data_IF_702057986307
#
_entry.id   IF_702057986307
#
_cell.length_a   1.000
_cell.length_b   1.000
_cell.length_c   1.000
_cell.angle_alpha   90.00
_cell.angle_beta   90.00
_cell.angle_gamma   90.00
#
_symmetry.space_group_name_H-M   'P 1'
#
loop_
_entity.id
_entity.type
_entity.pdbx_description
1 polymer ?
#
# COMPACT_ATOMS: atom_id res chain seq x y z
N UNK A 1 -8.51 1.74 -18.36
CA UNK A 1 -7.85 0.88 -16.85
C UNK A 1 -8.77 0.88 -15.72
N UNK A 2 -8.83 -0.05 -15.07
CA UNK A 2 -9.13 -0.09 -13.89
C UNK A 2 -7.89 -0.56 -12.59
N UNK A 3 -8.39 0.05 -11.45
CA UNK A 3 -7.19 -0.01 -9.72
C UNK A 3 -6.86 -1.53 -10.46
N UNK A 4 -7.35 -2.75 -10.31
CA UNK A 4 -7.20 -4.14 -10.03
C UNK A 4 -6.08 -4.14 -11.17
N UNK A 5 -5.80 -3.84 -12.67
CA UNK A 5 -4.72 -3.81 -13.85
C UNK A 5 -3.59 -3.05 -13.18
N UNK A 6 -4.26 -1.79 -12.54
CA UNK A 6 -3.06 -0.84 -12.36
C UNK A 6 -1.71 -1.93 -11.07
N UNK A 7 -3.03 -2.42 -9.98
CA UNK A 7 -2.08 -2.94 -8.99
C UNK A 7 -1.36 -4.10 -9.51
N UNK A 8 -1.97 -4.86 -10.80
CA UNK A 8 -1.21 -6.14 -11.33
C UNK A 8 -0.18 -6.14 -12.02
N UNK A 9 0.07 -4.61 -12.61
CA UNK A 9 1.21 -3.83 -13.35
C UNK A 9 1.92 -3.70 -12.71
N UNK A 10 1.97 -2.75 -11.69
CA UNK A 10 3.03 -2.51 -10.68
C UNK A 10 3.95 -4.24 -10.11
N UNK A 11 2.75 -5.22 -9.77
CA UNK A 11 2.96 -6.18 -8.88
C UNK A 11 4.16 -7.16 -10.00
N UNK A 12 3.41 -6.48 -11.67
CA UNK A 12 4.65 -7.88 -12.30
C UNK A 12 6.14 -6.93 -12.21
N UNK A 13 5.87 -5.48 -12.16
CA UNK A 13 7.31 -4.90 -12.46
C UNK A 13 8.25 -4.47 -11.21
N UNK A 14 7.74 -5.03 -9.91
CA UNK A 14 8.03 -5.30 -8.89
C UNK A 14 8.79 -6.54 -9.17
N UNK A 15 8.33 -7.67 -9.27
CA UNK A 15 8.91 -9.04 -9.73
C UNK A 15 9.71 -9.31 -10.74
N UNK A 16 9.92 -8.09 -11.10
CA UNK A 16 10.55 -8.47 -12.95
C UNK A 16 12.00 -7.33 -12.27
N UNK A 17 12.07 -6.68 -11.53
CA UNK A 17 13.17 -5.38 -11.17
C UNK A 17 13.10 -5.56 -9.63
N UNK A 18 12.80 -5.99 -8.80
CA UNK A 18 12.83 -5.87 -7.49
C UNK A 18 14.21 -7.09 -6.97
N UNK A 19 14.76 -7.90 -7.72
CA UNK A 19 15.52 -8.82 -7.50
C UNK A 19 17.17 -7.64 -8.02
N UNK A 20 17.05 -7.16 -8.77
CA UNK A 20 18.25 -6.26 -9.29
C UNK A 20 18.42 -4.81 -8.25
N UNK A 21 17.07 -4.46 -7.75
CA UNK A 21 17.14 -2.57 -7.27
C UNK A 21 17.07 -2.93 -5.64
N UNK A 22 16.21 -4.32 -5.49
CA UNK A 22 16.46 -4.61 -3.82
C UNK A 22 15.50 -3.65 -3.05
N UNK A 23 14.63 -2.69 -3.63
CA UNK A 23 13.87 -1.68 -2.78
C UNK A 23 12.77 -1.80 -2.38
N UNK A 24 12.08 -2.93 -2.80
CA UNK A 24 11.01 -3.50 -2.16
C UNK A 24 11.36 -4.62 -1.51
N UNK A 25 10.66 -4.24 0.07
CA UNK A 25 10.86 -5.46 1.40
C UNK A 25 9.65 -6.66 1.13
N UNK A 26 8.48 -5.78 1.35
CA UNK A 26 7.53 -6.61 1.85
C UNK A 26 6.33 -5.71 0.86
N UNK A 27 5.49 -6.56 0.19
CA UNK A 27 4.19 -6.77 -0.69
C UNK A 27 3.37 -7.11 0.07
N UNK A 28 2.04 -6.14 -0.04
CA UNK A 28 0.76 -6.07 1.02
C UNK A 28 0.28 -7.36 0.29
N UNK A 29 -0.21 -8.23 0.94
CA UNK A 29 -1.04 -9.47 0.16
C UNK A 29 -2.27 -9.15 0.49
N UNK A 30 -2.84 -8.26 1.11
CA UNK A 30 -4.27 -7.56 0.95
C UNK A 30 -4.37 -6.51 -0.73
N UNK A 31 -3.50 -6.37 -1.81
CA UNK A 31 -3.47 -4.90 -2.24
C UNK A 31 -4.31 -5.50 -3.42
N UNK A 32 -4.29 -6.59 -3.35
CA UNK A 32 -5.73 -7.06 -4.92
C UNK A 32 -7.08 -6.77 -4.15
N UNK A 33 -6.90 -7.06 -3.14
CA UNK A 33 -8.62 -7.21 -2.16
C UNK A 33 -8.89 -5.70 -2.61
N UNK A 34 -8.32 -5.00 -2.16
CA UNK A 34 -8.45 -3.53 -1.90
C UNK A 34 -8.23 -3.24 -3.02
N UNK A 35 -7.77 -3.34 -3.93
CA UNK A 35 -7.70 -2.24 -5.64
C UNK A 35 -9.06 -3.31 -5.89
N UNK A 36 -9.56 -4.43 -5.85
CA UNK A 36 -11.19 -4.75 -6.15
C UNK A 36 -12.27 -4.10 -5.16
N UNK A 37 -12.00 -3.69 -4.33
CA UNK A 37 -12.82 -3.33 -3.29
C UNK A 37 -12.88 -1.68 -3.79
N UNK A 38 -11.88 -0.92 -4.02
CA UNK A 38 -11.94 0.06 -4.76
C UNK A 38 -12.83 0.37 -5.85
N UNK A 39 -12.54 -0.14 -6.76
CA UNK A 39 -13.11 -0.37 -8.51
C UNK A 39 -14.42 -1.13 -8.17
N UNK A 40 -15.37 -1.79 -6.92
CA UNK A 40 -16.99 -1.86 -6.81
C UNK A 40 -17.12 -0.90 -6.24
N UNK A 41 -16.63 0.09 -5.32
CA UNK A 41 -17.04 1.39 -4.55
C UNK A 41 -17.19 2.27 -6.07
N UNK A 42 -17.63 2.58 -7.04
CA UNK A 42 -17.77 3.66 -7.68
C UNK A 42 -17.94 4.64 -6.90
N UNK A 43 -17.37 5.64 -7.64
CA UNK A 43 -17.25 7.77 -7.43
C UNK A 43 -18.36 8.30 -7.29
N UNK A 44 -19.74 7.91 -7.59
CA UNK A 44 -20.82 8.12 -6.60
C UNK A 44 -20.76 7.85 -5.02
N UNK A 45 -20.32 7.27 -4.37
CA UNK A 45 -19.93 7.05 -2.99
C UNK A 45 -18.81 7.69 -2.09
N UNK A 46 -18.03 8.68 -2.77
CA UNK A 46 -16.98 9.08 -2.10
C UNK A 46 -17.27 10.84 -2.26
N UNK A 47 -17.22 11.38 -0.90
CA UNK A 47 -17.21 13.18 -1.29
C UNK A 47 -16.13 13.42 -2.26
N UNK A 48 -16.50 14.11 -3.09
CA UNK A 48 -15.37 15.02 -4.26
C UNK A 48 -14.35 15.31 -3.91
N UNK A 49 -13.77 15.12 -2.79
CA UNK A 49 -12.18 15.80 -1.94
C UNK A 49 -11.65 14.28 -2.43
N UNK A 50 -12.27 13.44 -1.98
CA UNK A 50 -11.56 11.82 -2.21
C UNK A 50 -10.90 11.72 -3.83
N UNK A 51 -11.05 12.45 -4.93
CA UNK A 51 -10.90 11.88 -5.95
C UNK A 51 -9.45 11.54 -6.70
N UNK A 52 -8.49 12.19 -6.06
CA UNK A 52 -7.36 12.20 -6.26
C UNK A 52 -6.68 11.13 -6.30
N UNK A 53 -6.54 10.42 -5.15
CA UNK A 53 -5.63 9.10 -4.97
C UNK A 53 -7.10 7.59 -4.64
N UNK A 54 -8.07 7.99 -5.07
CA UNK A 54 -9.02 6.81 -5.15
C UNK A 54 -8.75 5.50 -5.76
N UNK A 55 -8.43 4.59 -5.34
CA UNK A 55 -7.75 2.79 -5.75
C UNK A 55 -6.29 3.10 -6.70
N UNK A 56 -6.12 4.45 -6.31
CA UNK A 56 -4.47 4.45 -6.88
C UNK A 56 -2.98 3.45 -5.82
N UNK A 57 -2.67 3.04 -6.07
CA UNK A 57 -1.30 2.37 -5.15
C UNK A 57 0.03 3.60 -4.91
N UNK A 58 0.08 3.36 -3.79
CA UNK A 58 1.02 4.11 -2.87
C UNK A 58 2.15 3.07 -2.38
N UNK A 59 3.56 3.86 -2.59
CA UNK A 59 4.77 2.82 -1.90
C UNK A 59 4.49 3.72 -0.24
N UNK A 60 4.84 2.69 0.75
CA UNK A 60 5.32 3.36 1.59
C UNK A 60 6.83 3.18 2.50
N UNK A 61 7.15 3.98 2.79
CA UNK A 61 8.92 3.32 3.38
C UNK A 61 9.05 2.85 4.58
N UNK A 62 9.79 2.20 5.30
CA UNK A 62 9.69 0.93 5.75
C UNK A 62 9.23 1.03 7.52
N UNK A 63 9.81 1.97 7.90
CA UNK A 63 9.28 2.83 8.69
C UNK A 63 8.05 3.34 9.30
N UNK A 64 7.10 3.34 8.41
CA UNK A 64 5.45 4.16 8.78
C UNK A 64 4.78 2.94 8.85
N UNK A 65 4.41 3.32 10.53
CA UNK A 65 3.54 2.62 10.74
C UNK A 65 2.07 1.75 10.09
N UNK A 66 2.04 0.89 9.65
CA UNK A 66 0.44 0.64 9.19
C UNK A 66 0.20 -1.05 9.98
N UNK A 67 -1.28 -0.51 10.92
CA UNK A 67 -1.82 -1.81 11.26
C UNK A 67 -2.43 -3.11 10.82
N UNK A 68 -2.43 -3.23 9.27
CA UNK A 68 -1.80 -4.10 8.52
C UNK A 68 -0.95 -5.27 8.51
N UNK A 69 -0.94 -6.55 7.90
CA UNK A 69 0.09 -7.64 8.22
C UNK A 69 1.30 -7.46 7.15
N UNK A 70 1.69 -5.58 7.56
CA UNK A 70 3.27 -5.56 7.05
C UNK A 70 3.96 -5.19 7.64
N UNK A 71 5.23 -5.19 8.20
CA UNK A 71 5.81 -5.21 9.24
C UNK A 71 6.21 -3.73 9.09
N UNK A 72 7.00 -3.24 10.45
CA UNK A 72 6.84 -1.77 10.13
C UNK A 72 8.28 -1.72 11.01
N UNK A 73 9.75 -1.88 9.79
CA UNK A 73 11.09 -1.95 10.09
C UNK A 73 11.98 -0.45 10.03
N UNK A 74 12.19 -0.19 10.93
CA UNK A 74 13.38 1.02 10.95
C UNK A 74 14.94 0.80 10.83
N UNK A 75 15.15 0.38 9.71
CA UNK A 75 16.35 -0.49 9.58
C UNK A 75 17.27 -1.42 10.20
N UNK A 76 16.15 -1.74 11.21
CA UNK A 76 15.97 -2.35 12.42
C UNK A 76 15.74 -4.15 12.56
N UNK A 77 16.38 -5.18 12.26
CA UNK A 77 15.76 -6.49 12.07
C UNK A 77 14.72 -6.97 13.64
N UNK A 78 15.74 -6.36 14.53
CA UNK A 78 15.08 -6.10 15.79
C UNK A 78 13.36 -6.19 16.45
N UNK A 79 13.06 -5.55 14.94
CA UNK A 79 11.41 -4.90 15.04
C UNK A 79 10.55 -5.93 14.10
N UNK A 80 11.15 -6.94 13.58
CA UNK A 80 10.75 -7.69 12.93
C UNK A 80 9.49 -8.08 13.37
N UNK A 81 8.13 -7.97 13.00
CA UNK A 81 6.90 -9.17 13.94
C UNK A 81 6.29 -8.02 14.25
N UNK A 82 7.42 -6.89 15.25
CA UNK A 82 6.27 -5.95 15.49
C UNK A 82 4.68 -5.33 14.80
N UNK A 83 3.63 -5.47 15.72
CA UNK A 83 2.72 -5.23 15.73
C UNK A 83 2.31 -3.71 16.29
N UNK A 84 2.11 -3.00 15.35
CA UNK A 84 1.79 -0.94 15.94
C UNK A 84 0.31 -1.44 16.28
N UNK A 85 -0.09 -0.13 17.39
CA UNK A 85 -1.46 -0.39 17.62
C UNK A 85 -2.41 0.23 16.96
N UNK A 86 -2.37 1.31 16.27
CA UNK A 86 -2.89 2.05 15.09
C UNK A 86 -1.89 2.84 13.70
N UNK A 87 -2.16 2.62 12.38
CA UNK A 87 -1.76 2.93 11.44
C UNK A 87 -1.43 4.40 12.02
N UNK A 88 0.16 5.01 10.81
CA UNK A 88 0.62 6.23 11.38
C UNK A 88 -0.75 7.40 10.80
N UNK A 89 -0.57 8.27 10.50
CA UNK A 89 -1.72 9.37 10.73
C UNK A 89 -1.95 9.62 8.88
N UNK A 90 -0.87 9.65 8.19
CA UNK A 90 -0.55 9.85 7.07
C UNK A 90 -1.42 8.36 6.44
N UNK A 91 -0.97 7.37 6.72
CA UNK A 91 -1.90 5.60 6.34
C UNK A 91 -3.03 6.14 6.45
N UNK A 92 -3.91 6.62 7.78
CA UNK A 92 -5.31 6.63 8.15
C UNK A 92 -5.61 7.36 7.15
N UNK A 93 -5.28 8.77 7.01
CA UNK A 93 -5.47 10.12 5.65
C UNK A 93 -5.81 8.72 3.94
N UNK A 94 -4.57 8.17 4.21
CA UNK A 94 -4.11 7.65 2.75
C UNK A 94 -5.85 6.78 2.52
N UNK A 95 -5.70 6.09 3.62
CA UNK A 95 -6.81 4.80 3.56
C UNK A 95 -8.29 5.60 3.75
N UNK A 96 -8.83 7.17 4.11
CA UNK A 96 -9.82 7.20 4.04
C UNK A 96 -10.02 7.68 2.33
N UNK A 97 -9.14 8.43 1.89
CA UNK A 97 -9.15 8.35 0.40
C UNK A 97 -9.43 7.37 -0.72
N UNK A 98 -8.82 6.00 0.15
CA UNK A 98 -9.18 4.59 -1.01
C UNK A 98 -7.81 4.83 -1.50
N UNK A 99 -6.66 5.27 -1.18
CA UNK A 99 -5.66 4.51 -1.99
C UNK A 99 -5.34 3.00 -1.38
N UNK A 100 -4.39 2.45 -2.39
CA UNK A 100 -4.02 1.34 -2.15
C UNK A 100 -2.80 1.31 -1.45
N UNK A 101 -2.45 0.60 -0.33
CA UNK A 101 -0.66 0.50 0.16
C UNK A 101 -0.39 -0.57 -0.18
N UNK A 102 0.66 -0.72 -1.15
CA UNK A 102 0.72 -1.80 -2.14
C UNK A 102 1.92 -2.57 -1.30
N UNK A 103 2.92 -1.80 -1.09
CA UNK A 103 4.20 -2.41 -0.41
C UNK A 103 4.89 -1.47 0.34
N UNK A 104 6.45 -2.24 0.73
CA UNK A 104 7.07 -1.31 1.82
C UNK A 104 8.70 -1.40 1.28
N UNK A 105 9.13 0.42 1.23
CA UNK A 105 10.65 -0.22 0.50
C UNK A 105 11.45 0.28 1.74
N UNK A 106 12.82 0.48 1.43
CA UNK A 106 14.01 0.76 1.99
C UNK A 106 14.30 2.05 1.53
N UNK A 107 15.05 2.51 2.17
CA UNK A 107 15.94 3.84 1.87
C UNK A 107 17.07 3.86 1.27
#
# INVERSE_FOLDING_TARGET
>A
MTSRKLVEFYLQEICRLNSVLHVVIEVNPYALYQANKAGCQGLAKAPSYYYGLHGIPILLEENIGTKDKLNTIDASLALLGLVVPHDADIVSKLREVRAIILWKASL
#
